data_IF_280454484427
#
_entry.id   IF_280454484427
#
_cell.length_a   1.000
_cell.length_b   1.000
_cell.length_c   1.000
_cell.angle_alpha   90.00
_cell.angle_beta   90.00
_cell.angle_gamma   90.00
#
_symmetry.space_group_name_H-M   'P 1'
#
loop_
_entity.id
_entity.type
_entity.pdbx_description
1 polymer ?
#
# COMPACT_ATOMS: atom_id res chain seq x y z
N UNK A 1 23.39 -50.25 -18.75
CA UNK A 1 23.13 -48.96 -19.78
C UNK A 1 22.20 -48.03 -18.81
N UNK A 2 23.01 -47.06 -18.40
CA UNK A 2 22.66 -45.95 -17.36
C UNK A 2 22.37 -44.98 -17.98
N UNK A 3 20.94 -44.62 -18.29
CA UNK A 3 20.31 -43.47 -18.95
C UNK A 3 20.31 -42.44 -18.06
N UNK A 4 21.14 -41.48 -18.41
CA UNK A 4 21.47 -40.20 -17.88
C UNK A 4 19.88 -39.40 -18.58
N UNK A 5 19.41 -39.09 -17.68
CA UNK A 5 17.74 -38.13 -17.40
C UNK A 5 18.42 -36.59 -17.73
N UNK A 6 18.60 -36.07 -18.69
CA UNK A 6 19.09 -34.57 -19.06
C UNK A 6 17.93 -33.86 -18.40
N UNK A 7 18.34 -33.13 -17.07
CA UNK A 7 17.34 -31.91 -17.44
C UNK A 7 17.07 -31.17 -18.17
N UNK A 8 15.49 -31.18 -18.34
CA UNK A 8 14.71 -30.13 -19.08
C UNK A 8 14.75 -28.84 -18.22
N UNK A 9 15.87 -27.91 -18.34
CA UNK A 9 14.80 -26.20 -18.01
C UNK A 9 13.77 -25.73 -18.78
N UNK A 10 13.28 -26.33 -19.59
CA UNK A 10 12.36 -25.41 -20.89
C UNK A 10 11.09 -25.53 -20.26
N UNK A 11 10.60 -26.27 -19.30
CA UNK A 11 9.44 -26.91 -19.04
C UNK A 11 8.23 -25.70 -18.44
N UNK A 12 9.45 -24.91 -17.25
CA UNK A 12 8.91 -24.06 -16.07
C UNK A 12 8.62 -22.55 -16.75
N UNK A 13 9.01 -22.44 -17.53
CA UNK A 13 8.78 -20.84 -18.38
C UNK A 13 7.64 -20.99 -19.12
N UNK A 14 7.10 -22.09 -19.61
CA UNK A 14 5.99 -21.68 -20.36
C UNK A 14 4.51 -22.31 -19.56
N UNK A 15 4.96 -22.75 -18.40
CA UNK A 15 3.56 -22.69 -17.28
C UNK A 15 3.48 -21.11 -16.62
N UNK A 16 4.22 -20.10 -16.58
CA UNK A 16 4.64 -18.65 -15.71
C UNK A 16 3.69 -17.78 -16.92
N UNK A 17 3.37 -18.34 -18.27
CA UNK A 17 2.91 -17.27 -18.96
C UNK A 17 1.37 -16.77 -19.16
N UNK A 18 0.50 -17.99 -18.71
CA UNK A 18 -1.12 -17.90 -18.42
C UNK A 18 -1.69 -17.62 -16.70
N UNK A 19 -0.33 -17.72 -15.85
CA UNK A 19 -0.84 -17.44 -14.94
C UNK A 19 -1.24 -15.78 -14.27
N UNK A 20 -2.75 -15.74 -13.55
CA UNK A 20 -2.80 -14.35 -13.08
C UNK A 20 -1.67 -13.95 -11.79
N UNK A 21 -2.28 -12.79 -11.33
CA UNK A 21 -1.43 -12.00 -10.31
C UNK A 21 -1.66 -12.69 -9.12
N UNK A 22 -2.67 -13.64 -8.75
CA UNK A 22 -2.32 -14.33 -7.69
C UNK A 22 -1.83 -15.60 -7.76
N UNK A 23 -2.21 -16.28 -8.45
CA UNK A 23 -1.06 -17.85 -9.03
C UNK A 23 0.19 -17.65 -9.06
N UNK A 24 0.72 -16.66 -9.71
CA UNK A 24 2.15 -16.13 -9.50
C UNK A 24 2.83 -15.88 -8.38
N UNK A 25 2.18 -15.41 -7.37
CA UNK A 25 2.25 -14.98 -6.08
C UNK A 25 2.48 -16.18 -5.23
N UNK A 26 1.34 -16.81 -5.25
CA UNK A 26 0.93 -18.09 -4.57
C UNK A 26 2.12 -19.28 -5.02
N UNK A 27 2.43 -18.68 -6.01
CA UNK A 27 3.42 -19.88 -6.52
C UNK A 27 4.89 -19.92 -6.38
N UNK A 28 5.20 -18.53 -6.07
CA UNK A 28 6.71 -17.82 -5.50
C UNK A 28 6.62 -18.31 -4.02
N UNK A 29 5.88 -18.02 -3.11
CA UNK A 29 5.73 -17.98 -2.26
C UNK A 29 5.58 -19.68 -1.65
N UNK A 30 4.81 -20.27 -2.35
CA UNK A 30 5.16 -22.06 -1.56
C UNK A 30 6.27 -22.49 -1.78
N UNK A 31 7.15 -22.36 -3.42
CA UNK A 31 8.35 -22.56 -3.46
C UNK A 31 9.63 -21.86 -2.48
N UNK A 32 9.53 -20.88 -2.45
CA UNK A 32 10.18 -19.86 -1.36
C UNK A 32 10.04 -20.24 -0.27
N UNK A 33 9.25 -21.23 0.77
CA UNK A 33 8.76 -21.16 2.11
C UNK A 33 8.78 -22.66 2.39
N UNK A 34 9.30 -23.52 0.70
CA UNK A 34 9.48 -25.10 0.75
C UNK A 34 10.22 -25.51 1.91
N UNK A 35 9.39 -26.34 2.89
CA UNK A 35 10.31 -26.95 3.97
C UNK A 35 10.29 -26.21 5.38
N UNK A 36 9.90 -25.01 5.46
CA UNK A 36 9.94 -23.98 6.49
C UNK A 36 8.79 -24.85 7.42
N UNK A 37 9.67 -24.44 8.29
CA UNK A 37 8.03 -24.01 9.66
C UNK A 37 8.33 -23.32 10.70
N UNK A 38 7.22 -23.21 11.30
CA UNK A 38 6.56 -21.93 12.64
C UNK A 38 7.19 -22.36 13.35
N UNK A 39 7.52 -21.81 14.54
CA UNK A 39 7.50 -22.06 16.00
C UNK A 39 6.53 -23.32 16.32
N UNK A 40 5.29 -23.51 15.74
CA UNK A 40 4.61 -24.51 16.47
C UNK A 40 5.13 -25.58 15.33
N UNK A 41 5.45 -25.71 14.59
CA UNK A 41 5.93 -26.68 13.96
C UNK A 41 5.10 -27.10 12.57
N UNK A 42 4.35 -26.07 12.05
CA UNK A 42 3.27 -26.17 11.14
C UNK A 42 4.27 -25.64 10.14
N UNK A 43 3.81 -26.01 8.48
CA UNK A 43 4.47 -25.52 7.60
C UNK A 43 4.37 -23.87 7.31
N UNK A 44 4.82 -23.63 7.44
CA UNK A 44 5.61 -21.73 7.45
C UNK A 44 4.55 -21.27 6.20
N UNK A 45 4.16 -21.72 4.83
CA UNK A 45 3.54 -21.16 4.06
C UNK A 45 2.06 -20.63 4.54
N UNK A 46 1.49 -21.38 5.79
CA UNK A 46 0.23 -21.69 5.91
C UNK A 46 0.04 -20.04 6.61
N UNK A 47 0.83 -19.56 7.03
CA UNK A 47 0.79 -18.11 7.36
C UNK A 47 0.79 -16.96 6.24
N UNK A 48 1.47 -16.46 5.21
CA UNK A 48 1.47 -16.19 3.99
C UNK A 48 0.31 -16.18 3.29
N UNK A 49 -0.21 -17.58 3.28
CA UNK A 49 -1.59 -18.07 3.00
C UNK A 49 -2.64 -17.29 3.53
N UNK A 50 -2.55 -16.88 4.53
CA UNK A 50 -3.16 -16.42 5.73
C UNK A 50 -3.83 -15.02 5.38
N UNK A 51 -2.51 -13.93 5.45
CA UNK A 51 -2.17 -12.61 5.37
C UNK A 51 -2.74 -12.46 3.93
N UNK A 52 -2.40 -13.06 2.45
CA UNK A 52 -2.84 -12.65 1.66
C UNK A 52 -4.46 -12.91 1.31
N UNK A 53 -4.73 -14.16 2.17
CA UNK A 53 -6.48 -14.20 2.24
C UNK A 53 -7.51 -13.31 2.40
N UNK A 54 -6.63 -12.60 3.62
CA UNK A 54 -7.37 -11.26 3.89
C UNK A 54 -7.14 -9.82 3.21
N UNK A 55 -6.42 -9.77 1.97
CA UNK A 55 -6.00 -8.94 1.14
C UNK A 55 -7.22 -8.62 0.40
N UNK A 56 -7.63 -7.02 0.23
CA UNK A 56 -9.40 -6.57 -0.44
C UNK A 56 -9.30 -6.61 -2.18
N UNK A 57 -7.78 -6.41 -2.28
CA UNK A 57 -7.48 -6.65 -3.70
C UNK A 57 -6.72 -7.41 -4.40
N UNK A 58 -6.39 -7.82 -5.42
CA UNK A 58 -5.28 -8.74 -6.06
C UNK A 58 -3.76 -8.24 -5.27
N UNK A 59 -3.66 -6.85 -5.31
CA UNK A 59 -2.00 -6.83 -5.22
C UNK A 59 -1.72 -6.65 -3.63
N UNK A 60 -2.99 -6.42 -3.00
CA UNK A 60 -2.96 -6.78 -1.71
C UNK A 60 -2.89 -8.07 -1.11
N UNK A 61 -3.82 -9.46 -2.22
CA UNK A 61 -3.02 -10.60 -1.75
C UNK A 61 -1.94 -11.17 -2.05
N UNK A 62 -1.31 -10.52 -3.44
CA UNK A 62 -0.07 -10.79 -3.85
C UNK A 62 0.90 -10.22 -3.09
N UNK A 63 0.90 -9.36 -2.63
CA UNK A 63 1.48 -9.23 -1.27
C UNK A 63 1.87 -9.34 0.00
N UNK A 64 0.52 -9.61 0.10
CA UNK A 64 0.47 -10.60 1.66
C UNK A 64 0.93 -12.10 1.38
N UNK A 65 0.91 -12.73 0.17
CA UNK A 65 1.25 -14.28 0.18
C UNK A 65 3.00 -14.07 -0.01
N UNK A 66 3.54 -12.70 -0.49
CA UNK A 66 4.85 -12.58 -0.70
C UNK A 66 5.45 -12.12 0.44
N UNK A 67 5.21 -11.47 1.46
CA UNK A 67 5.20 -10.48 2.36
C UNK A 67 6.81 -11.07 2.59
N UNK A 68 7.00 -12.34 3.34
CA UNK A 68 8.34 -12.41 4.08
C UNK A 68 9.38 -13.33 2.48
N UNK A 69 8.96 -12.88 1.75
CA UNK A 69 9.89 -13.61 0.24
C UNK A 69 10.99 -13.12 0.18
N UNK A 70 11.47 -11.93 0.66
CA UNK A 70 12.71 -10.77 0.36
C UNK A 70 13.02 -11.12 1.62
N UNK A 71 12.65 -11.27 3.12
CA UNK A 71 13.33 -11.00 3.82
C UNK A 71 14.05 -12.35 4.74
N UNK A 72 12.97 -13.59 3.97
CA UNK A 72 13.24 -14.94 4.72
C UNK A 72 14.27 -15.79 3.80
N UNK A 73 13.52 -15.58 2.11
CA UNK A 73 13.94 -16.64 1.18
C UNK A 73 14.87 -15.99 0.32
N UNK A 74 15.44 -14.88 0.14
CA UNK A 74 16.47 -13.89 -0.28
C UNK A 74 16.27 -13.39 -1.73
N UNK A 75 14.69 -13.54 -1.85
CA UNK A 75 14.29 -12.68 -3.17
C UNK A 75 15.05 -11.33 -3.01
N UNK A 76 15.48 -11.06 -4.73
CA UNK A 76 15.42 -9.76 -4.91
C UNK A 76 14.24 -8.92 -5.16
N UNK A 77 13.79 -8.02 -5.46
CA UNK A 77 13.07 -7.32 -6.56
C UNK A 77 13.16 -7.10 -7.48
N UNK A 78 14.71 -7.49 -8.54
CA UNK A 78 14.45 -7.48 -9.80
C UNK A 78 14.14 -8.70 -9.76
N UNK A 79 14.38 -9.89 -9.25
CA UNK A 79 13.92 -11.54 -9.23
C UNK A 79 12.25 -11.01 -9.71
N UNK A 80 11.77 -10.29 -8.86
CA UNK A 80 10.02 -10.93 -8.63
C UNK A 80 9.70 -10.18 -9.71
N UNK A 81 10.29 -8.79 -10.58
CA UNK A 81 9.92 -8.05 -11.42
C UNK A 81 10.16 -9.13 -12.70
N UNK A 82 11.22 -9.80 -12.53
CA UNK A 82 11.09 -10.78 -13.93
C UNK A 82 10.25 -12.07 -14.00
N UNK A 83 10.01 -12.15 -13.35
CA UNK A 83 8.93 -13.29 -13.01
C UNK A 83 7.10 -12.79 -13.08
N UNK A 84 7.33 -11.14 -13.35
CA UNK A 84 6.02 -10.42 -14.02
C UNK A 84 4.86 -10.11 -12.66
N UNK A 85 5.92 -9.65 -11.78
CA UNK A 85 4.89 -9.29 -9.91
C UNK A 85 4.81 -7.45 -10.64
N UNK A 86 3.49 -7.05 -10.24
CA UNK A 86 3.81 -5.50 -10.46
C UNK A 86 4.70 -4.67 -9.34
N UNK A 87 5.19 -3.74 -10.56
CA UNK A 87 6.40 -2.84 -9.46
C UNK A 87 5.72 -2.20 -8.06
N UNK A 88 4.35 -1.85 -8.77
CA UNK A 88 3.32 -1.58 -7.46
C UNK A 88 3.69 -2.44 -6.23
N UNK A 89 3.46 -3.45 -6.34
CA UNK A 89 3.67 -4.95 -5.23
C UNK A 89 4.98 -5.26 -5.04
N UNK A 90 5.74 -5.07 -6.07
CA UNK A 90 7.00 -4.91 -5.28
C UNK A 90 7.65 -3.79 -4.19
N UNK A 91 7.24 -2.72 -4.38
CA UNK A 91 7.48 -1.67 -3.79
C UNK A 91 6.71 -1.78 -2.24
N UNK A 92 5.45 -2.21 -2.14
CA UNK A 92 5.03 -2.90 -1.46
C UNK A 92 5.72 -3.83 -0.52
N UNK A 93 6.17 -4.69 -1.01
CA UNK A 93 7.53 -5.49 -0.35
C UNK A 93 8.72 -5.42 0.04
N UNK A 94 9.06 -4.14 -0.66
CA UNK A 94 10.27 -3.42 -0.30
C UNK A 94 9.95 -2.80 1.30
N UNK A 95 9.27 -2.25 1.33
CA UNK A 95 8.54 -1.45 2.57
C UNK A 95 8.52 -2.54 3.51
N UNK A 96 7.90 -3.62 2.92
CA UNK A 96 7.41 -4.75 4.32
C UNK A 96 9.03 -5.32 5.06
N UNK A 97 10.50 -5.04 4.34
CA UNK A 97 11.44 -5.72 4.23
C UNK A 97 11.90 -5.47 5.64
N UNK A 98 12.00 -5.89 6.68
CA UNK A 98 12.85 -5.38 8.03
C UNK A 98 14.15 -5.31 7.97
N UNK A 99 14.93 -4.24 7.62
CA UNK A 99 16.36 -4.03 7.21
C UNK A 99 17.13 -4.49 8.40
N UNK A 100 18.36 -5.12 8.19
CA UNK A 100 19.34 -5.29 9.39
C UNK A 100 19.84 -4.01 10.00
N UNK A 101 19.37 -3.85 11.49
CA UNK A 101 20.13 -2.65 12.20
C UNK A 101 18.93 -1.65 12.62
N UNK A 102 17.52 -1.58 11.68
CA UNK A 102 16.77 -0.86 12.49
C UNK A 102 15.96 -1.42 13.41
N UNK A 103 15.59 -0.56 14.70
CA UNK A 103 14.53 -1.00 15.63
C UNK A 103 13.28 -1.48 15.06
N UNK A 104 12.41 -2.28 15.29
CA UNK A 104 11.25 -2.78 15.05
C UNK A 104 10.14 -1.45 14.86
N UNK A 105 10.21 -0.57 15.65
CA UNK A 105 8.87 0.70 15.60
C UNK A 105 10.34 1.79 14.71
N UNK A 106 11.25 1.99 14.15
CA UNK A 106 11.15 2.47 12.97
C UNK A 106 10.81 1.89 11.79
N UNK A 107 11.45 0.74 11.60
CA UNK A 107 10.67 -0.25 10.94
C UNK A 107 8.95 0.10 10.57
N UNK A 108 8.47 -0.04 11.70
CA UNK A 108 6.88 0.29 11.19
C UNK A 108 6.57 1.99 11.26
N UNK A 109 7.25 3.07 11.76
CA UNK A 109 7.03 4.02 11.39
C UNK A 109 7.23 4.56 9.90
N UNK A 110 8.44 4.10 9.27
CA UNK A 110 8.64 3.74 7.98
C UNK A 110 7.41 3.39 7.28
N UNK A 111 6.53 1.98 7.19
CA UNK A 111 5.82 1.62 6.41
C UNK A 111 4.83 3.23 7.25
N UNK A 112 4.16 3.59 7.99
CA UNK A 112 3.02 4.26 8.30
C UNK A 112 3.67 5.53 7.31
N UNK A 113 4.50 6.04 7.36
CA UNK A 113 4.92 7.63 6.64
C UNK A 113 5.08 7.17 5.11
N UNK A 114 5.23 6.08 4.58
CA UNK A 114 5.28 5.63 3.24
C UNK A 114 3.47 5.93 2.27
N UNK A 115 2.75 6.02 3.31
CA UNK A 115 1.36 6.02 3.48
C UNK A 115 1.02 5.23 2.00
N UNK A 116 1.77 4.32 1.70
CA UNK A 116 1.57 3.06 0.85
C UNK A 116 0.11 2.00 1.08
N UNK A 117 -0.93 2.13 1.21
CA UNK A 117 -1.99 1.19 1.16
C UNK A 117 -2.05 -0.28 1.24
N UNK A 118 -1.66 -0.63 0.05
CA UNK A 118 -1.14 -2.21 -0.22
C UNK A 118 0.11 -2.43 0.99
N UNK A 119 1.20 -1.61 1.42
CA UNK A 119 2.04 -1.98 2.76
C UNK A 119 1.45 -2.16 3.91
N UNK A 120 0.17 -1.21 3.78
CA UNK A 120 -0.07 -0.85 5.58
C UNK A 120 -1.04 -1.73 5.75
N UNK A 121 -2.25 -2.12 4.38
CA UNK A 121 -3.12 -3.21 4.24
C UNK A 121 -2.56 -4.24 5.01
N UNK A 122 -1.25 -5.14 4.56
CA UNK A 122 -0.68 -6.37 4.46
C UNK A 122 -0.10 -6.63 5.52
N UNK A 123 0.55 -5.45 6.33
CA UNK A 123 1.35 -5.40 7.66
C UNK A 123 0.18 -5.34 8.67
N UNK A 124 -0.68 -4.45 8.41
CA UNK A 124 -2.19 -5.32 9.32
C UNK A 124 -2.78 -6.12 9.72
N UNK A 125 -2.67 -6.92 8.36
CA UNK A 125 -2.87 -8.30 8.58
C UNK A 125 -2.52 -9.13 8.74
N UNK A 126 -0.80 -8.94 8.62
CA UNK A 126 0.08 -9.92 9.44
C UNK A 126 -0.09 -9.79 10.81
N UNK A 127 0.21 -8.48 11.13
CA UNK A 127 -0.06 -8.59 12.90
C UNK A 127 -1.04 -8.98 13.51
N UNK A 128 -2.65 -8.79 12.84
CA UNK A 128 -3.39 -9.74 13.36
C UNK A 128 -3.64 -10.91 13.33
N UNK A 129 -2.54 -11.45 12.26
CA UNK A 129 -2.30 -12.85 12.31
C UNK A 129 -1.34 -13.61 13.64
N UNK A 130 -0.47 -12.63 13.16
CA UNK A 130 0.65 -12.73 14.22
C UNK A 130 -0.02 -12.62 16.00
N UNK A 131 -0.86 -11.65 15.83
CA UNK A 131 -1.04 -11.47 17.46
C UNK A 131 -2.55 -12.55 18.01
N UNK A 132 -2.98 -12.83 17.24
CA UNK A 132 -3.81 -13.92 17.57
C UNK A 132 -3.14 -15.52 17.67
N UNK A 133 -1.85 -15.63 17.32
CA UNK A 133 -1.17 -16.77 17.44
C UNK A 133 -0.34 -16.80 18.79
N UNK A 134 -0.06 -15.84 18.91
CA UNK A 134 1.00 -14.84 19.51
C UNK A 134 0.50 -15.69 21.64
N UNK A 135 -0.95 -16.29 21.80
CA UNK A 135 -0.92 -16.76 22.74
C UNK A 135 0.04 -17.44 24.00
N UNK A 136 0.80 -18.46 23.08
CA UNK A 136 1.69 -19.50 24.08
C UNK A 136 3.14 -18.67 23.81
N UNK A 137 3.54 -17.26 23.35
CA UNK A 137 4.50 -16.41 23.12
C UNK A 137 4.25 -15.14 23.98
N UNK A 138 3.96 -14.74 25.13
CA UNK A 138 2.99 -13.27 25.60
C UNK A 138 3.99 -12.11 25.30
N UNK A 139 5.95 -12.05 25.13
CA UNK A 139 6.30 -11.43 24.62
C UNK A 139 6.29 -11.10 23.19
N UNK A 140 5.95 -11.80 22.36
CA UNK A 140 5.26 -11.85 20.75
C UNK A 140 4.50 -11.28 20.91
N UNK A 141 3.09 -11.91 21.77
CA UNK A 141 2.36 -11.14 21.77
C UNK A 141 1.75 -9.06 22.29
N UNK A 142 2.67 -9.39 22.96
CA UNK A 142 3.10 -7.52 23.53
C UNK A 142 2.98 -6.98 22.29
N UNK A 143 4.75 -7.35 21.90
CA UNK A 143 5.09 -6.77 20.27
C UNK A 143 4.01 -6.55 19.39
N UNK A 144 3.56 -7.52 18.90
CA UNK A 144 2.70 -7.44 17.60
C UNK A 144 1.36 -6.40 18.31
N UNK A 145 0.91 -6.59 19.64
CA UNK A 145 -0.25 -5.65 20.50
C UNK A 145 0.04 -4.75 20.31
N UNK A 146 1.68 -3.92 20.40
CA UNK A 146 2.30 -2.80 20.55
C UNK A 146 2.16 -1.97 19.04
N UNK A 147 2.34 -2.86 18.06
CA UNK A 147 2.51 -2.60 16.62
C UNK A 147 1.06 -2.32 15.92
N UNK A 148 0.18 -3.01 16.30
CA UNK A 148 -1.33 -2.94 16.03
C UNK A 148 -1.99 -1.37 16.48
N UNK A 149 -1.58 -1.00 17.61
CA UNK A 149 -1.59 0.15 18.36
C UNK A 149 -1.53 1.32 17.42
N UNK A 150 -0.33 1.37 16.64
CA UNK A 150 0.47 2.34 15.95
C UNK A 150 -0.39 1.94 14.45
N UNK A 151 -0.57 0.88 14.23
CA UNK A 151 -1.06 0.91 12.30
C UNK A 151 -2.51 1.34 12.38
N UNK A 152 -3.28 0.32 13.24
CA UNK A 152 -4.37 0.23 12.79
C UNK A 152 -5.31 1.52 12.89
N UNK A 153 -5.11 3.14 13.76
CA UNK A 153 -5.82 4.01 13.36
C UNK A 153 -5.57 4.31 12.04
N UNK A 154 -3.94 4.06 11.40
CA UNK A 154 -3.73 4.51 10.47
C UNK A 154 -4.49 3.89 9.12
N UNK A 155 -4.96 2.67 8.57
CA UNK A 155 -5.40 1.20 8.40
C UNK A 155 -7.40 1.99 8.34
N UNK A 156 -7.25 1.77 9.45
CA UNK A 156 -8.85 2.27 9.56
C UNK A 156 -9.05 3.60 9.12
N UNK A 157 -8.81 5.04 8.73
CA UNK A 157 -8.86 6.56 8.32
C UNK A 157 -8.37 5.91 7.20
N UNK A 158 -7.84 5.09 6.21
CA UNK A 158 -7.83 4.95 5.26
C UNK A 158 -9.31 4.24 4.47
N UNK A 159 -9.35 3.05 5.24
CA UNK A 159 -10.52 2.59 5.22
C UNK A 159 -12.18 3.55 5.11
N UNK A 160 -11.95 4.03 6.05
CA UNK A 160 -12.91 4.98 6.32
C UNK A 160 -13.35 6.18 4.74
N UNK A 161 -11.94 6.76 4.10
CA UNK A 161 -11.82 7.68 3.45
C UNK A 161 -12.18 6.57 2.01
N UNK A 162 -11.84 5.53 1.38
CA UNK A 162 -12.33 4.63 0.77
C UNK A 162 -13.58 4.13 0.94
N UNK A 163 -14.24 3.94 1.78
CA UNK A 163 -15.89 3.34 2.09
C UNK A 163 -16.37 4.85 1.84
N UNK A 164 -16.16 5.86 1.89
CA UNK A 164 -17.28 7.41 2.32
C UNK A 164 -17.26 7.33 0.58
N UNK A 165 -16.39 7.42 -0.35
CA UNK A 165 -16.03 7.70 -1.66
C UNK A 165 -16.28 6.92 -2.50
N UNK A 166 -16.11 5.30 -2.15
CA UNK A 166 -16.77 4.61 -3.00
C UNK A 166 -18.24 4.35 -3.02
N UNK A 167 -18.89 4.25 -1.84
CA UNK A 167 -20.40 4.43 -1.53
C UNK A 167 -21.13 5.68 -1.69
N UNK A 168 -20.74 6.67 -1.67
CA UNK A 168 -21.39 8.02 -2.41
C UNK A 168 -21.27 8.11 -3.73
N UNK A 169 -19.98 7.76 -4.54
CA UNK A 169 -19.96 8.37 -6.28
C UNK A 169 -20.50 6.87 -6.89
N UNK A 170 -20.44 5.78 -6.26
CA UNK A 170 -21.23 4.50 -6.79
C UNK A 170 -22.79 4.91 -7.03
N UNK A 171 -23.55 5.42 -6.09
CA UNK A 171 -24.72 5.68 -6.00
C UNK A 171 -25.41 6.43 -6.78
N UNK A 172 -24.34 7.59 -7.68
CA UNK A 172 -24.64 8.58 -8.90
C UNK A 172 -23.86 8.26 -9.94
N UNK A 173 -23.09 7.31 -10.30
CA UNK A 173 -22.40 6.70 -11.18
C UNK A 173 -21.33 7.81 -11.75
N UNK A 174 -20.82 8.32 -10.30
CA UNK A 174 -19.46 9.06 -10.16
C UNK A 174 -18.26 8.64 -9.90
N UNK A 175 -17.27 8.88 -10.12
CA UNK A 175 -16.00 8.54 -9.47
C UNK A 175 -15.51 9.92 -8.64
N UNK A 176 -14.45 9.65 -7.44
CA UNK A 176 -13.64 10.51 -6.62
C UNK A 176 -12.30 10.16 -6.54
N UNK A 177 -11.35 11.30 -6.69
CA UNK A 177 -10.27 11.45 -6.41
C UNK A 177 -9.97 12.34 -5.64
N UNK A 178 -8.93 12.36 -5.08
CA UNK A 178 -8.08 13.03 -3.67
C UNK A 178 -6.52 13.55 -4.87
N UNK A 179 -6.66 14.90 -4.35
CA UNK A 179 -5.18 15.41 -4.90
C UNK A 179 -4.30 16.45 -4.13
N UNK A 180 -3.02 16.05 -3.87
CA UNK A 180 -2.34 16.80 -2.59
C UNK A 180 -1.16 17.07 -3.75
N UNK A 181 -1.28 18.88 -3.94
CA UNK A 181 -0.58 20.01 -4.73
C UNK A 181 0.24 20.45 -4.10
N UNK A 182 0.70 21.07 -3.15
CA UNK A 182 0.51 22.68 -2.79
C UNK A 182 -0.63 23.08 -2.30
N UNK A 183 -0.74 24.36 -1.74
CA UNK A 183 -1.67 25.01 -1.65
C UNK A 183 -3.30 24.39 -2.24
N UNK A 184 -4.52 24.15 -1.34
CA UNK A 184 -5.72 23.83 -2.07
C UNK A 184 -6.53 24.19 -2.47
N UNK A 185 -6.44 25.86 -2.38
CA UNK A 185 -6.95 26.73 -3.35
C UNK A 185 -6.61 26.84 -4.60
N UNK A 186 -5.24 26.49 -5.12
CA UNK A 186 -4.77 26.44 -6.39
C UNK A 186 -5.49 25.64 -6.99
N UNK A 187 -5.09 24.00 -6.05
CA UNK A 187 -6.00 22.93 -7.09
C UNK A 187 -7.09 22.94 -7.48
N UNK A 188 -7.77 23.33 -6.30
CA UNK A 188 -9.84 23.62 -6.64
C UNK A 188 -9.87 24.22 -7.40
N UNK A 189 -9.34 25.45 -7.67
CA UNK A 189 -9.79 26.42 -8.68
C UNK A 189 -9.07 25.48 -9.99
N UNK A 190 -8.32 25.09 -10.60
CA UNK A 190 -7.69 24.64 -11.74
C UNK A 190 -8.77 22.94 -12.00
N UNK A 191 -9.01 22.37 -10.79
CA UNK A 191 -9.84 20.79 -10.75
C UNK A 191 -11.56 21.44 -11.28
N UNK A 192 -11.93 21.92 -10.64
CA UNK A 192 -13.32 22.34 -10.71
C UNK A 192 -13.48 23.20 -12.40
N UNK A 193 -12.79 23.67 -12.83
CA UNK A 193 -12.64 23.96 -14.31
C UNK A 193 -12.69 22.82 -15.37
N UNK A 194 -12.16 21.45 -15.18
CA UNK A 194 -12.08 20.91 -15.83
C UNK A 194 -13.59 20.06 -16.12
N UNK A 195 -14.40 19.83 -17.52
CA UNK A 195 -15.14 19.34 -18.00
C UNK A 195 -15.25 18.14 -17.15
N UNK A 196 -16.31 17.68 -16.78
CA UNK A 196 -16.45 16.23 -16.27
C UNK A 196 -16.48 16.33 -14.86
N UNK A 197 -15.40 17.21 -14.52
CA UNK A 197 -15.93 17.60 -12.75
C UNK A 197 -16.88 18.45 -12.20
N UNK A 198 -17.50 17.26 -11.15
CA UNK A 198 -19.11 18.08 -10.54
C UNK A 198 -19.11 18.84 -9.53
N UNK A 199 -17.98 18.53 -8.95
CA UNK A 199 -18.17 18.99 -7.56
C UNK A 199 -16.41 19.04 -6.93
N UNK A 200 -15.82 20.37 -6.23
CA UNK A 200 -14.92 20.06 -5.46
C UNK A 200 -14.29 20.45 -4.12
N UNK A 201 -14.12 19.95 -2.83
CA UNK A 201 -14.12 20.68 -2.02
C UNK A 201 -12.07 20.27 -1.40
N UNK A 202 -12.06 21.59 -1.22
CA UNK A 202 -10.58 21.60 -0.14
C UNK A 202 -10.81 21.33 0.93
N UNK A 203 -9.63 20.59 1.86
CA UNK A 203 -9.51 19.53 2.94
C UNK A 203 -8.47 19.20 3.41
N UNK A 204 -8.35 18.42 4.22
CA UNK A 204 -6.92 18.20 4.79
C UNK A 204 -6.79 16.33 4.88
N UNK A 205 -5.60 15.77 4.78
CA UNK A 205 -5.59 14.37 4.43
C UNK A 205 -4.33 13.44 4.40
N UNK A 206 -4.06 12.76 5.31
CA UNK A 206 -2.75 11.75 5.61
C UNK A 206 -2.27 11.75 7.40
N UNK A 207 -3.11 12.85 7.68
CA UNK A 207 -2.49 13.45 9.12
C UNK A 207 -3.28 12.33 10.26
N UNK A 208 -2.79 12.89 11.52
CA UNK A 208 -3.07 12.13 12.69
C UNK A 208 -4.30 12.41 13.68
N UNK A 209 -4.86 13.65 13.35
CA UNK A 209 -5.96 14.53 13.81
C UNK A 209 -7.23 13.83 13.46
N UNK A 210 -8.51 14.02 14.26
CA UNK A 210 -9.79 13.41 13.34
C UNK A 210 -10.55 14.64 12.73
N UNK A 211 -10.55 15.72 12.81
CA UNK A 211 -10.70 17.21 12.80
C UNK A 211 -9.69 18.40 12.97
N UNK A 212 -8.56 18.19 12.39
CA UNK A 212 -7.90 19.48 12.03
C UNK A 212 -8.54 20.54 11.87
N UNK A 213 -8.10 21.66 12.59
CA UNK A 213 -8.01 23.04 11.82
C UNK A 213 -7.00 23.32 11.09
N UNK A 214 -7.51 24.70 10.60
CA UNK A 214 -6.26 25.45 9.60
C UNK A 214 -4.84 25.22 10.32
N UNK A 215 -5.16 26.03 11.96
CA UNK A 215 -4.18 26.67 12.32
C UNK A 215 -3.29 25.42 12.59
N UNK A 216 -4.22 24.15 13.38
CA UNK A 216 -3.38 22.86 13.81
C UNK A 216 -2.56 22.70 12.71
N UNK A 217 -3.07 22.43 11.20
CA UNK A 217 -2.13 21.89 10.00
C UNK A 217 -0.82 22.94 9.74
N UNK A 218 -1.49 24.35 9.74
CA UNK A 218 -0.46 25.77 9.59
C UNK A 218 0.78 25.51 10.09
N UNK A 219 0.33 24.96 11.54
CA UNK A 219 1.51 24.94 12.52
C UNK A 219 2.29 23.86 12.59
N UNK A 220 1.79 23.00 11.65
CA UNK A 220 2.76 21.50 11.76
C UNK A 220 3.19 20.64 12.87
N UNK A 221 1.47 20.63 13.53
CA UNK A 221 1.56 19.61 14.53
C UNK A 221 0.61 18.70 14.14
N UNK A 222 0.12 18.02 13.13
CA UNK A 222 -1.31 17.49 12.68
C UNK A 222 -0.08 16.40 11.49
N UNK A 223 0.50 16.48 10.96
CA UNK A 223 0.81 15.72 9.45
C UNK A 223 0.16 16.14 8.26
N UNK A 224 -1.15 16.55 8.85
CA UNK A 224 -1.80 16.61 7.60
C UNK A 224 -0.91 17.23 5.95
N UNK A 225 -1.55 17.22 4.85
CA UNK A 225 -1.71 17.75 3.51
C UNK A 225 -2.69 18.31 3.35
N UNK A 226 -2.70 19.36 2.94
CA UNK A 226 -3.40 20.38 1.96
C UNK A 226 -4.21 19.52 0.54
N UNK A 227 -5.11 19.09 0.77
CA UNK A 227 -5.91 18.31 -0.15
C UNK A 227 -7.18 19.14 -0.87
N UNK A 228 -7.74 17.94 -2.29
CA UNK A 228 -8.67 18.50 -2.73
C UNK A 228 -9.26 17.44 -3.10
N UNK A 229 -10.58 16.92 -2.79
CA UNK A 229 -11.49 15.88 -3.13
C UNK A 229 -12.02 15.93 -4.44
N UNK A 230 -12.50 16.04 -5.59
CA UNK A 230 -12.86 15.88 -6.99
C UNK A 230 -13.62 14.63 -7.36
N UNK A 231 -15.02 14.95 -7.61
CA UNK A 231 -15.70 14.23 -7.88
C UNK A 231 -16.09 14.40 -9.16
N UNK A 232 -16.06 13.24 -9.85
CA UNK A 232 -16.28 13.54 -11.37
C UNK A 232 -17.29 12.53 -12.46
N UNK A 233 -17.51 12.79 -13.32
CA UNK A 233 -18.11 11.76 -14.19
C UNK A 233 -17.38 11.39 -14.87
N UNK A 234 -17.61 9.91 -14.89
CA UNK A 234 -16.29 9.05 -15.80
C UNK A 234 -17.12 8.95 -17.17
N UNK A 235 -17.84 9.17 -17.74
CA UNK A 235 -18.22 9.49 -19.14
C UNK A 235 -17.87 10.75 -19.84
N UNK A 236 -17.47 11.53 -18.85
CA UNK A 236 -17.13 13.01 -19.37
C UNK A 236 -15.45 13.17 -19.33
N UNK A 237 -14.92 12.72 -18.38
CA UNK A 237 -13.44 12.41 -17.76
C UNK A 237 -13.03 11.32 -17.34
N UNK A 238 -11.45 11.41 -17.27
CA UNK A 238 -11.22 10.30 -16.26
C UNK A 238 -9.79 10.60 -15.59
N UNK A 239 -9.81 9.73 -14.34
CA UNK A 239 -8.67 9.96 -13.68
C UNK A 239 -7.27 10.44 -14.01
N UNK A 240 -7.48 9.71 -15.30
CA UNK A 240 -6.04 10.00 -16.26
C UNK A 240 -6.10 11.58 -16.53
N UNK A 241 -7.15 12.29 -17.13
CA UNK A 241 -7.36 13.09 -17.68
C UNK A 241 -6.97 14.94 -16.16
N UNK A 242 -7.72 14.19 -15.05
CA UNK A 242 -7.22 15.15 -13.95
C UNK A 242 -5.77 14.56 -13.35
N UNK A 243 -5.20 13.18 -13.42
CA UNK A 243 -3.76 13.84 -13.21
C UNK A 243 -2.62 13.95 -13.76
N UNK A 244 -3.00 14.18 -15.20
CA UNK A 244 -2.32 14.85 -16.02
C UNK A 244 -2.61 16.94 -15.86
N UNK A 245 -3.43 17.03 -15.52
CA UNK A 245 -3.57 18.37 -15.42
C UNK A 245 -3.02 18.47 -13.92
N UNK A 246 -2.88 17.37 -12.54
CA UNK A 246 -2.37 17.66 -11.58
C UNK A 246 -0.83 17.37 -11.81
N UNK A 247 -0.33 16.99 -13.10
CA UNK A 247 1.21 17.11 -13.06
C UNK A 247 1.71 18.48 -13.89
N UNK A 248 0.36 19.12 -14.25
CA UNK A 248 0.30 20.31 -14.69
C UNK A 248 0.69 22.00 -13.99
N UNK A 249 -0.12 21.86 -13.26
CA UNK A 249 -0.30 22.18 -11.64
C UNK A 249 0.55 22.65 -10.49
N UNK A 250 1.59 21.66 -11.00
CA UNK A 250 2.19 21.69 -9.44
C UNK A 250 3.59 20.99 -10.11
N UNK A 251 4.76 21.27 -9.43
CA UNK A 251 5.94 20.67 -9.55
C UNK A 251 6.66 19.74 -8.58
N UNK A 252 6.29 18.15 -9.65
CA UNK A 252 6.37 17.58 -8.51
C UNK A 252 8.18 16.80 -7.88
N UNK A 253 9.13 17.65 -8.36
CA UNK A 253 10.36 17.39 -8.03
C UNK A 253 10.49 18.29 -6.52
N UNK A 254 9.67 19.42 -6.29
CA UNK A 254 9.87 19.89 -5.09
C UNK A 254 9.54 18.90 -4.03
N UNK A 255 10.60 18.95 -2.86
CA UNK A 255 10.08 18.53 -1.65
C UNK A 255 10.30 19.16 -0.13
N UNK A 256 10.14 20.04 -0.52
CA UNK A 256 9.57 21.07 0.59
C UNK A 256 8.63 22.22 0.59
N UNK A 257 7.40 21.93 -0.43
CA UNK A 257 6.34 22.52 -0.82
C UNK A 257 6.55 22.76 -1.96
N UNK A 258 4.80 23.76 -2.61
CA UNK A 258 5.36 23.68 -3.89
C UNK A 258 4.93 25.24 -3.80
N UNK A 259 5.86 26.07 -4.85
CA UNK A 259 5.85 27.27 -5.54
C UNK A 259 6.39 27.90 -4.35
N UNK A 260 5.86 29.25 -3.86
CA UNK A 260 6.04 29.94 -2.93
C UNK A 260 5.50 28.76 -1.16
N UNK A 261 4.80 27.97 -1.40
CA UNK A 261 3.78 27.93 -0.15
C UNK A 261 5.00 26.31 0.37
N UNK A 262 5.94 26.86 1.59
CA UNK A 262 7.20 25.93 2.09
C UNK A 262 5.96 25.23 3.25
N UNK A 263 6.54 24.32 3.46
CA UNK A 263 6.20 23.60 5.03
C UNK A 263 5.54 22.12 4.19
N UNK A 264 4.82 20.99 5.13
CA UNK A 264 5.15 19.75 5.36
C UNK A 264 3.93 19.56 4.57
N UNK A 265 2.73 20.55 4.50
CA UNK A 265 1.18 20.35 4.35
C UNK A 265 1.45 20.98 2.89
N UNK A 266 2.07 21.15 1.81
CA UNK A 266 2.52 21.21 0.84
C UNK A 266 3.09 20.59 -0.17
N UNK A 267 3.30 19.56 0.86
CA UNK A 267 3.95 17.97 -0.01
C UNK A 267 3.19 17.33 -1.18
#
# INVERSE_FOLDING_TARGET
>A
MILRFQSFPLLIGLFFFNMNLIEKALSIAVNAHAGQTDLDGEAYILHPMHVGLMGNTDEERATGFLHDVMEDCGYSAEQLLDEGIPSGVVNALHLLTHEKGTSYEEYLQRIIDSKNPIALHVKYNDLLHNYARGGRFPHLQEKHGNALRMIEPVVKAMDEIKAYNHSYAKQKGREVAIFAAGCFWGVQHYMQKQKGVIRSFAGYTGGDEKHPTYDDVRLHHTHHLEAVLVEFDPKQTSFETLCKLFFEIHDPSQTDGQGPDKGEQYL
#
